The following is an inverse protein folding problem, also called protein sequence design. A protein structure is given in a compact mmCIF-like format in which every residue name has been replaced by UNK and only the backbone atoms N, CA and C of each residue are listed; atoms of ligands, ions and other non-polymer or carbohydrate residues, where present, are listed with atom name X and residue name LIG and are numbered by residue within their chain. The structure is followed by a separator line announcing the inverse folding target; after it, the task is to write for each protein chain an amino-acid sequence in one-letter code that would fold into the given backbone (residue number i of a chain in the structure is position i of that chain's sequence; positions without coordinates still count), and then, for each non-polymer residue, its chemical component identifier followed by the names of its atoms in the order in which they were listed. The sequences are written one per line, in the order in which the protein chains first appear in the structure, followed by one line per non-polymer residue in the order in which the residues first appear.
data_IF_620977786408
#
_entry.id   IF_620977786408
#
_cell.length_a   1.000
_cell.length_b   1.000
_cell.length_c   1.000
_cell.angle_alpha   90.00
_cell.angle_beta   90.00
_cell.angle_gamma   90.00
#
_symmetry.space_group_name_H-M   'P 1'
#
loop_
_entity.id
_entity.type
_entity.pdbx_description
1 polymer ?
#
# COMPACT_ATOMS: atom_id res chain seq x y z
N UNK A 1 -21.31 -9.13 0.86
CA UNK A 1 -19.82 -8.73 -0.23
C UNK A 1 -18.64 -8.59 1.21
N UNK A 2 -17.44 -8.68 0.58
CA UNK A 2 -16.62 -8.28 1.92
C UNK A 2 -16.51 -7.19 2.20
N UNK A 3 -15.68 -6.35 3.24
CA UNK A 3 -15.46 -5.38 3.91
C UNK A 3 -14.18 -4.96 3.76
N UNK A 4 -13.94 -3.86 2.41
CA UNK A 4 -12.40 -3.20 2.06
C UNK A 4 -11.99 -2.60 3.64
N UNK A 5 -10.67 -2.47 3.76
CA UNK A 5 -10.12 -2.19 4.96
C UNK A 5 -8.94 -1.45 4.61
N UNK A 6 -8.82 -0.29 3.88
CA UNK A 6 -8.17 0.62 3.58
C UNK A 6 -7.12 0.89 4.45
N UNK A 7 -5.71 1.16 4.09
CA UNK A 7 -4.74 1.34 5.31
C UNK A 7 -3.60 2.18 4.02
N UNK A 8 -3.28 3.68 5.15
CA UNK A 8 -2.58 4.35 3.81
C UNK A 8 -1.04 3.75 4.17
N UNK A 9 -0.31 4.38 3.17
CA UNK A 9 1.06 4.63 3.46
C UNK A 9 1.24 5.75 4.07
N UNK A 10 3.03 5.84 4.17
CA UNK A 10 3.82 6.95 4.91
C UNK A 10 3.25 8.18 4.95
N UNK A 11 3.09 9.14 6.12
CA UNK A 11 2.49 10.42 6.24
C UNK A 11 1.19 10.56 5.71
N UNK A 12 0.62 9.67 5.50
CA UNK A 12 -1.41 10.20 5.19
C UNK A 12 -1.53 8.91 5.94
N UNK A 13 -2.94 10.43 6.58
CA UNK A 13 -4.03 9.77 7.35
C UNK A 13 -5.00 9.36 6.18
N UNK A 14 -5.69 8.13 7.04
CA UNK A 14 -6.77 6.83 6.77
C UNK A 14 -8.16 8.53 5.97
N UNK A 15 -8.18 9.23 6.27
CA UNK A 15 -8.77 9.82 5.38
C UNK A 15 -9.03 10.52 4.04
N UNK A 16 -7.75 10.25 3.34
CA UNK A 16 -7.37 10.37 2.36
C UNK A 16 -8.03 9.21 1.15
N UNK A 17 -8.60 8.00 1.62
CA UNK A 17 -9.40 7.14 1.14
C UNK A 17 -10.77 7.55 0.82
N UNK A 18 -11.27 8.68 1.04
CA UNK A 18 -12.78 9.20 1.21
C UNK A 18 -13.55 8.90 -0.17
N UNK A 19 -12.45 9.98 -1.28
CA UNK A 19 -13.25 9.35 -2.20
C UNK A 19 -13.10 7.56 -3.08
N UNK A 20 -12.20 6.81 -2.01
CA UNK A 20 -12.39 5.50 -2.92
C UNK A 20 -13.23 4.53 -2.00
N UNK A 21 -13.78 5.07 -0.82
CA UNK A 21 -14.68 4.51 -0.28
C UNK A 21 -16.23 5.05 -0.98
N UNK A 22 -16.43 6.11 -1.10
CA UNK A 22 -17.54 6.13 -2.17
C UNK A 22 -17.52 5.80 -3.12
N UNK A 23 -16.84 5.60 -4.10
CA UNK A 23 -17.10 5.44 -5.63
C UNK A 23 -16.67 3.45 -4.83
N UNK A 24 -16.46 2.48 -4.06
CA UNK A 24 -16.67 1.18 -3.39
C UNK A 24 -17.96 1.06 -3.28
N UNK A 25 -18.57 2.49 -2.44
CA UNK A 25 -20.05 1.96 -2.25
C UNK A 25 -21.25 2.35 -3.48
N UNK A 26 -20.69 2.93 -4.72
CA UNK A 26 -21.22 3.30 -5.86
C UNK A 26 -21.39 1.90 -6.48
N UNK A 27 -20.10 1.05 -5.98
CA UNK A 27 -19.96 0.09 -6.70
C UNK A 27 -20.81 -1.30 -5.61
N UNK A 28 -21.32 -0.90 -4.98
CA UNK A 28 -22.21 -1.87 -4.10
C UNK A 28 -21.26 -2.42 -3.29
N UNK A 29 -20.28 -2.09 -2.56
CA UNK A 29 -19.12 -2.99 -1.82
C UNK A 29 -18.68 -1.98 -0.60
N UNK A 30 -19.03 -2.57 0.74
CA UNK A 30 -18.61 -1.91 1.55
C UNK A 30 -17.11 -1.86 2.09
N UNK A 31 -16.83 -0.10 2.57
CA UNK A 31 -15.50 -0.09 2.72
C UNK A 31 -14.79 0.75 3.99
N UNK A 32 -13.75 0.62 5.12
CA UNK A 32 -13.73 1.81 5.77
C UNK A 32 -12.33 2.03 5.88
N UNK A 33 -11.98 2.93 6.11
CA UNK A 33 -10.29 3.38 6.47
C UNK A 33 -10.18 3.90 8.29
N UNK A 34 -9.45 2.57 8.91
CA UNK A 34 -9.78 2.74 10.11
C UNK A 34 -8.92 3.40 10.74
N UNK A 35 -9.33 4.72 11.74
CA UNK A 35 -8.02 5.76 12.53
C UNK A 35 -6.73 4.88 12.86
N UNK A 36 -5.49 5.35 12.56
CA UNK A 36 -4.17 4.63 12.99
C UNK A 36 -4.00 5.72 14.08
N UNK A 37 -2.64 4.98 14.65
CA UNK A 37 -1.89 6.10 15.91
C UNK A 37 -1.04 6.86 15.37
N UNK A 38 -1.74 7.64 14.44
CA UNK A 38 -0.77 8.75 13.60
C UNK A 38 0.17 9.61 14.52
N UNK A 39 -0.58 10.27 15.94
CA UNK A 39 0.17 11.01 16.53
C UNK A 39 0.83 10.42 17.66
N UNK A 40 1.10 9.23 17.69
CA UNK A 40 2.44 8.67 18.35
C UNK A 40 3.78 8.79 17.31
N UNK A 41 4.54 9.26 17.78
CA UNK A 41 5.53 9.19 16.89
C UNK A 41 6.78 7.73 17.24
N UNK A 42 6.07 7.18 18.10
CA UNK A 42 6.59 5.24 18.17
C UNK A 42 5.93 4.66 17.93
N UNK A 43 4.75 4.88 17.18
CA UNK A 43 3.77 3.33 17.11
C UNK A 43 4.50 3.16 15.90
N UNK A 44 4.68 1.65 15.58
CA UNK A 44 4.98 0.95 15.01
C UNK A 44 4.02 0.32 13.63
N UNK A 45 4.85 -0.61 12.93
CA UNK A 45 3.42 -1.53 11.92
C UNK A 45 2.49 -2.43 12.85
N UNK A 46 2.90 -2.95 13.50
CA UNK A 46 2.48 -3.72 14.57
C UNK A 46 0.87 -3.11 15.78
N UNK A 47 1.19 -1.73 16.20
CA UNK A 47 0.47 -0.66 16.60
C UNK A 47 -0.31 -0.82 15.90
N UNK A 48 0.10 -0.19 14.32
CA UNK A 48 -0.91 0.44 13.29
C UNK A 48 -2.24 -0.81 12.90
N UNK A 49 -1.17 -2.45 12.63
CA UNK A 49 -2.28 -3.71 12.66
C UNK A 49 -3.30 -3.93 13.92
N UNK A 50 -3.13 -3.62 15.23
CA UNK A 50 -3.24 -3.23 16.56
C UNK A 50 -4.81 -2.51 16.55
N UNK A 51 -4.39 -1.38 15.91
CA UNK A 51 -5.76 -0.16 15.53
C UNK A 51 -6.58 -0.59 14.47
N UNK A 52 -6.47 -1.52 13.39
CA UNK A 52 -6.87 -1.91 12.24
C UNK A 52 -7.95 -3.10 12.66
N UNK A 53 -7.36 -3.96 13.45
CA UNK A 53 -8.13 -5.14 13.76
C UNK A 53 -8.80 -4.79 14.89
N UNK A 54 -8.63 -4.11 15.89
CA UNK A 54 -9.69 -4.07 16.61
C UNK A 54 -10.92 -3.12 15.92
N UNK A 55 -10.85 -1.86 14.82
CA UNK A 55 -11.81 -1.33 14.31
C UNK A 55 -12.67 -2.69 13.47
N UNK A 56 -11.66 -3.04 12.68
CA UNK A 56 -13.08 -4.05 12.10
C UNK A 56 -13.41 -5.43 12.59
N UNK A 57 -13.18 -5.51 14.40
CA UNK A 57 -13.45 -7.02 14.82
C UNK A 57 -14.70 -7.30 15.11
N UNK A 58 -15.26 -8.39 14.68
CA UNK A 58 -16.27 -9.03 14.31
C UNK A 58 -17.41 -8.60 12.91
N UNK A 59 -16.25 -8.08 12.14
CA UNK A 59 -17.05 -7.62 10.67
C UNK A 59 -16.89 -8.74 10.08
N UNK A 60 -17.48 -8.90 9.06
CA UNK A 60 -17.34 -10.48 8.28
C UNK A 60 -16.45 -10.44 7.61
N UNK A 61 -16.74 -11.05 5.95
CA UNK A 61 -14.93 -11.15 5.52
C UNK A 61 -14.45 -9.89 4.74
N UNK A 62 -13.14 -10.07 5.13
CA UNK A 62 -12.09 -8.44 5.13
C UNK A 62 -11.08 -9.01 4.18
N UNK A 63 -11.02 -7.70 2.88
CA UNK A 63 -10.03 -7.20 2.11
C UNK A 63 -9.27 -6.46 2.52
N UNK A 64 -8.09 -6.36 3.09
CA UNK A 64 -7.05 -5.78 3.83
C UNK A 64 -6.33 -5.43 2.52
N UNK A 65 -6.77 -3.75 2.12
CA UNK A 65 -5.71 -2.65 1.29
C UNK A 65 -4.90 -2.40 2.10
N UNK A 66 -3.24 -2.63 1.31
CA UNK A 66 -3.03 -1.64 2.09
C UNK A 66 -1.61 -1.08 0.97
N UNK A 67 -1.26 0.11 1.42
CA UNK A 67 -0.60 1.24 0.31
C UNK A 67 0.74 1.55 0.76
N UNK A 68 1.85 1.32 0.28
CA UNK A 68 3.49 1.99 0.43
C UNK A 68 3.85 1.41 1.70
N UNK A 69 3.90 1.97 2.33
CA UNK A 69 4.53 1.34 4.00
C UNK A 69 3.44 0.75 4.49
N UNK A 70 2.05 1.25 4.52
CA UNK A 70 1.28 0.57 5.30
C UNK A 70 1.08 -1.09 5.04
N UNK A 71 1.64 -1.76 4.05
CA UNK A 71 2.24 -2.94 3.93
C UNK A 71 3.00 -4.16 5.02
N UNK A 72 3.29 -2.86 5.94
CA UNK A 72 4.15 -3.37 6.81
C UNK A 72 3.24 -3.83 7.66
N UNK A 73 2.36 -2.81 8.47
CA UNK A 73 1.32 -3.20 9.13
C UNK A 73 -0.04 -4.32 8.70
N UNK A 74 -0.14 -4.00 7.46
CA UNK A 74 -1.47 -4.38 6.87
C UNK A 74 -1.08 -5.84 6.80
N UNK A 75 -0.09 -6.62 6.27
CA UNK A 75 0.18 -8.21 6.39
C UNK A 75 0.24 -8.41 7.55
N UNK A 76 0.40 -7.68 8.95
CA UNK A 76 0.32 -8.17 10.39
C UNK A 76 -1.15 -8.39 10.77
N UNK A 77 -2.70 -8.08 10.05
CA UNK A 77 -3.82 -8.09 10.46
C UNK A 77 -4.35 -9.22 10.48
N UNK A 78 -3.69 -10.22 9.06
CA UNK A 78 -4.55 -11.87 9.42
C UNK A 78 -3.47 -12.70 11.06
N UNK A 79 -2.73 -11.94 11.44
CA UNK A 79 -2.65 -12.43 12.56
C UNK A 79 -3.48 -12.36 13.80
N UNK A 80 -4.21 -11.06 13.87
CA UNK A 80 -5.21 -10.74 14.81
C UNK A 80 -6.85 -10.67 14.44
N UNK A 81 -6.93 -10.98 13.00
CA UNK A 81 -8.38 -11.66 12.79
C UNK A 81 -8.47 -11.98 11.23
N UNK A 82 -9.18 -13.00 11.01
CA UNK A 82 -9.51 -13.17 9.64
C UNK A 82 -9.35 -12.31 8.33
N UNK A 83 -8.83 -13.03 7.67
CA UNK A 83 -8.88 -12.02 6.41
C UNK A 83 -8.56 -12.80 4.84
N UNK A 84 -9.55 -12.76 4.41
CA UNK A 84 -10.16 -13.53 3.25
C UNK A 84 -8.88 -12.87 2.01
N UNK A 85 -8.98 -11.68 2.33
CA UNK A 85 -7.63 -11.53 1.04
C UNK A 85 -6.49 -10.09 1.53
N UNK A 86 -5.73 -10.08 0.96
CA UNK A 86 -4.16 -8.98 0.91
C UNK A 86 -5.00 -8.40 -0.56
N UNK A 87 -4.60 -7.03 -0.81
CA UNK A 87 -4.21 -5.94 -1.64
C UNK A 87 -3.17 -5.25 -1.66
N UNK A 88 -2.30 -5.20 -1.80
CA UNK A 88 -1.17 -4.31 -1.62
C UNK A 88 -0.72 -3.76 -2.52
N UNK A 89 -0.73 -2.37 -2.53
CA UNK A 89 -1.13 -0.92 -3.48
C UNK A 89 0.50 -0.43 -3.38
N UNK A 90 0.98 -0.44 -4.43
CA UNK A 90 2.15 0.08 -4.75
C UNK A 90 3.09 0.05 -3.43
N UNK A 91 3.39 -1.52 -2.83
CA UNK A 91 3.78 -1.72 -1.52
C UNK A 91 5.27 -1.54 -1.42
N UNK A 92 5.63 -1.20 0.00
CA UNK A 92 6.76 -1.96 0.67
C UNK A 92 6.52 -3.07 1.28
N UNK A 93 6.96 -4.23 0.22
CA UNK A 93 7.24 -5.81 0.87
C UNK A 93 7.94 -5.84 1.50
N UNK A 94 7.86 -5.90 2.88
CA UNK A 94 8.36 -6.48 3.93
C UNK A 94 9.02 -7.87 3.70
N UNK A 95 10.65 -8.14 4.23
CA UNK A 95 11.25 -9.52 4.45
C UNK A 95 11.29 -9.54 6.15
N UNK A 96 11.10 -10.79 6.38
CA UNK A 96 11.71 -11.64 8.03
C UNK A 96 12.54 -10.97 8.52
N UNK A 97 12.67 -10.17 9.69
CA UNK A 97 13.15 -9.02 10.62
C UNK A 97 13.44 -7.88 9.78
N UNK A 98 13.01 -7.73 8.75
CA UNK A 98 13.12 -6.65 7.74
C UNK A 98 12.63 -5.18 8.48
N UNK A 99 13.18 -3.70 8.54
CA UNK A 99 13.07 -2.73 9.08
C UNK A 99 12.28 -1.99 8.02
N UNK A 100 11.82 -1.28 7.86
CA UNK A 100 10.98 -0.83 7.15
C UNK A 100 12.37 0.52 6.19
N UNK A 101 13.03 1.06 7.27
CA UNK A 101 14.43 1.88 6.78
C UNK A 101 15.01 0.72 6.00
N UNK A 102 15.63 -0.19 6.38
CA UNK A 102 16.75 -1.54 6.22
C UNK A 102 15.91 -1.64 4.31
N UNK A 103 14.57 -1.98 4.24
CA UNK A 103 13.89 -2.45 3.48
C UNK A 103 14.40 -1.46 1.72
N UNK A 104 14.49 -0.32 1.91
CA UNK A 104 15.13 0.89 1.00
C UNK A 104 16.69 0.39 0.21
N UNK A 105 17.58 0.20 0.69
CA UNK A 105 18.90 -0.62 0.59
C UNK A 105 18.70 -2.00 0.49
N UNK A 106 18.10 -2.72 0.94
CA UNK A 106 17.74 -4.22 0.51
C UNK A 106 16.74 -4.28 -0.57
N UNK A 107 16.21 -3.41 -1.05
CA UNK A 107 15.45 -3.56 -2.28
C UNK A 107 16.31 -3.02 -3.31
N UNK A 108 17.25 -2.16 -3.57
CA UNK A 108 18.16 -1.79 -4.41
C UNK A 108 17.21 -0.57 -5.30
N UNK A 109 16.24 0.11 -4.28
CA UNK A 109 15.43 0.90 -4.67
C UNK A 109 15.99 2.45 -5.08
N UNK A 110 17.22 2.59 -4.50
CA UNK A 110 17.79 3.65 -5.46
C UNK A 110 18.24 3.73 -6.82
N UNK A 111 18.64 2.62 -6.76
CA UNK A 111 19.00 2.29 -8.71
C UNK A 111 18.14 2.68 -9.73
N UNK A 112 16.64 2.15 -8.90
CA UNK A 112 15.49 1.95 -9.65
C UNK A 112 15.23 4.04 -10.06
N UNK A 113 15.71 4.55 -8.99
CA UNK A 113 14.81 5.78 -9.16
C UNK A 113 15.94 6.83 -9.21
N UNK A 114 17.40 6.37 -9.70
CA UNK A 114 18.69 6.70 -9.90
C UNK A 114 19.07 8.34 -10.31
N UNK A 115 17.82 8.61 -11.62
CA UNK A 115 17.86 9.50 -12.62
C UNK A 115 16.98 11.28 -11.37
N UNK A 116 16.14 10.22 -10.59
CA UNK A 116 15.49 11.43 -9.98
C UNK A 116 16.25 11.81 -8.75
N UNK A 117 16.84 10.29 -8.40
CA UNK A 117 17.64 11.35 -7.36
C UNK A 117 19.10 11.48 -7.50
N UNK A 118 19.57 12.10 -8.65
CA UNK A 118 20.65 12.59 -9.02
C UNK A 118 19.87 14.28 -9.77
N UNK A 119 18.95 14.39 -10.13
CA UNK A 119 18.07 15.74 -10.15
C UNK A 119 18.05 16.27 -8.78
N UNK A 120 17.53 15.59 -7.53
CA UNK A 120 16.82 16.65 -6.47
C UNK A 120 18.10 16.37 -5.32
N UNK A 121 19.65 16.06 -5.90
CA UNK A 121 20.52 15.98 -5.08
C UNK A 121 20.42 14.56 -3.64
N UNK A 122 19.51 13.35 -3.88
CA UNK A 122 19.77 12.54 -3.15
C UNK A 122 17.70 12.77 -2.09
N UNK A 123 17.65 11.49 -1.47
CA UNK A 123 15.80 11.62 -0.96
C UNK A 123 16.08 13.00 -0.11
N UNK A 124 17.09 13.16 0.98
CA UNK A 124 17.19 14.13 1.62
C UNK A 124 17.26 15.55 1.09
N UNK A 125 17.44 16.00 -0.18
CA UNK A 125 17.15 16.51 -1.13
C UNK A 125 15.70 17.24 -1.55
N UNK A 126 14.62 16.14 -1.42
CA UNK A 126 13.44 16.44 -1.44
C UNK A 126 12.61 16.98 -0.93
N UNK A 127 12.31 18.36 -1.58
CA UNK A 127 11.63 19.62 -1.31
C UNK A 127 10.62 18.90 -1.87
N UNK A 128 9.63 20.61 -2.39
CA UNK A 128 8.34 20.69 -2.41
C UNK A 128 8.37 20.33 -4.31
N UNK A 129 9.00 20.63 -4.84
CA UNK A 129 9.33 20.03 -6.52
C UNK A 129 9.04 18.40 -6.51
N UNK A 130 10.45 18.46 -6.10
CA UNK A 130 10.58 16.67 -5.85
C UNK A 130 9.25 15.97 -5.46
N UNK A 131 8.52 16.35 -4.53
CA UNK A 131 7.36 15.79 -3.83
C UNK A 131 6.08 16.25 -5.29
N UNK A 132 5.77 17.33 -5.70
CA UNK A 132 4.93 17.06 -6.55
C UNK A 132 5.65 15.96 -8.02
N UNK A 133 6.95 16.28 -8.65
CA UNK A 133 6.75 15.73 -9.33
C UNK A 133 6.85 14.16 -9.03
N UNK A 134 7.14 13.58 -7.94
CA UNK A 134 7.61 11.98 -8.03
C UNK A 134 5.75 11.30 -7.29
N UNK A 135 5.02 12.25 -6.48
CA UNK A 135 3.89 12.35 -5.68
C UNK A 135 2.57 12.67 -5.99
N UNK A 136 2.81 13.88 -6.29
CA UNK A 136 1.77 14.49 -7.25
C UNK A 136 1.35 14.49 -8.93
N UNK A 137 1.90 14.32 -9.45
CA UNK A 137 2.21 14.62 -11.00
C UNK A 137 1.26 14.13 -11.68
N UNK A 138 0.46 13.12 -11.49
CA UNK A 138 -1.04 12.87 -11.85
C UNK A 138 -2.28 13.20 -11.17
N UNK A 139 -2.12 13.87 -9.67
CA UNK A 139 -3.09 13.97 -9.53
C UNK A 139 -3.65 15.72 -9.67
N UNK A 140 -4.84 15.97 -9.71
CA UNK A 140 -5.79 17.44 -9.39
C UNK A 140 -5.09 18.23 -8.66
N UNK A 141 -4.82 20.05 -8.78
CA UNK A 141 -3.64 20.37 -7.91
C UNK A 141 -4.99 21.00 -6.30
N UNK A 142 -6.23 20.88 -7.10
CA UNK A 142 -6.95 21.10 -6.22
C UNK A 142 -7.58 20.04 -5.52
N UNK A 143 -7.27 18.59 -5.87
CA UNK A 143 -7.95 17.61 -5.19
C UNK A 143 -6.17 17.19 -4.16
N UNK A 144 -4.93 17.69 -4.87
CA UNK A 144 -4.08 17.94 -3.73
C UNK A 144 -3.50 18.70 -2.81
N UNK A 145 -4.56 20.03 -3.24
CA UNK A 145 -4.51 20.89 -2.17
C UNK A 145 -5.75 20.75 -0.81
N UNK A 146 -6.50 19.95 -1.25
CA UNK A 146 -7.63 19.46 -0.05
C UNK A 146 -7.20 18.76 0.86
N UNK A 147 -6.09 17.59 0.08
CA UNK A 147 -5.70 16.54 0.70
C UNK A 147 -4.60 16.95 2.20
N UNK A 148 -3.98 17.84 1.45
CA UNK A 148 -2.98 18.47 2.07
C UNK A 148 -2.85 18.54 3.72
N UNK A 149 -3.97 18.74 4.41
CA UNK A 149 -3.87 18.66 5.65
C UNK A 149 -4.44 17.04 6.17
N UNK A 150 -4.50 16.13 5.36
CA UNK A 150 -4.03 14.57 5.57
C UNK A 150 -2.38 14.37 5.40
N UNK A 151 -1.84 14.77 5.34
CA UNK A 151 0.04 15.07 4.82
C UNK A 151 0.71 15.24 6.38
N UNK A 152 1.21 14.01 6.56
CA UNK A 152 2.36 14.19 7.70
C UNK A 152 3.71 13.27 7.92
N UNK A 153 4.14 13.45 8.59
CA UNK A 153 5.61 12.82 8.65
C UNK A 153 5.51 11.56 9.58
N UNK A 154 5.84 9.98 9.01
CA UNK A 154 5.65 8.97 9.48
C UNK A 154 6.10 9.03 11.12
N UNK A 155 6.03 8.76 12.34
CA UNK A 155 7.08 8.83 13.21
C UNK A 155 8.41 7.76 13.38
N UNK A 156 9.17 7.88 13.47
CA UNK A 156 10.82 7.01 13.66
C UNK A 156 10.35 5.29 14.16
N UNK A 157 9.04 5.26 14.67
CA UNK A 157 9.16 3.73 14.99
C UNK A 157 8.37 2.98 14.07
N UNK A 158 7.59 3.58 12.92
CA UNK A 158 7.35 3.12 11.78
C UNK A 158 8.50 2.63 10.48
N UNK A 159 9.40 2.85 10.91
CA UNK A 159 11.11 2.51 10.06
C UNK A 159 11.75 2.02 10.79
N UNK A 160 11.67 1.78 12.59
CA UNK A 160 12.90 0.88 13.09
C UNK A 160 12.33 -0.08 13.56
N UNK A 161 11.12 -1.33 13.78
CA UNK A 161 10.81 -2.06 13.81
C UNK A 161 10.88 -3.09 12.79
N UNK A 162 11.41 -4.18 13.60
CA UNK A 162 11.76 -5.63 12.37
C UNK A 162 10.18 -5.90 12.27
N UNK A 163 10.33 -6.48 11.28
CA UNK A 163 9.20 -6.74 10.83
C UNK A 163 9.17 -8.27 11.32
N UNK A 164 7.77 -8.55 12.34
CA UNK A 164 7.82 -9.72 13.37
C UNK A 164 7.58 -11.44 12.77
N UNK A 165 6.94 -11.43 11.95
CA UNK A 165 6.63 -12.65 10.77
C UNK A 165 7.98 -13.15 10.69
N UNK A 166 7.81 -14.60 10.67
CA UNK A 166 8.99 -15.37 10.46
C UNK A 166 8.54 -15.66 8.57
N UNK A 167 7.44 -15.82 8.41
CA UNK A 167 6.94 -15.93 6.88
C UNK A 167 5.65 -14.77 6.61
N UNK A 168 5.09 -14.97 5.20
CA UNK A 168 4.23 -13.92 4.81
C UNK A 168 3.23 -15.01 5.50
N UNK A 169 2.26 -14.23 5.81
CA UNK A 169 0.56 -14.72 6.50
C UNK A 169 0.03 -16.32 5.07
N UNK A 170 -0.19 -16.87 5.39
CA UNK A 170 -1.12 -17.58 4.26
C UNK A 170 -2.23 -17.60 4.12
N UNK A 171 -2.79 -15.98 3.20
CA UNK A 171 -3.79 -15.62 2.78
C UNK A 171 -3.55 -15.02 1.56
N UNK A 172 -4.77 -15.32 0.57
CA UNK A 172 -4.57 -15.42 -0.29
C UNK A 172 -3.71 -13.73 -0.89
N UNK A 173 -2.43 -13.15 -1.64
CA UNK A 173 -2.28 -11.82 -1.53
C UNK A 173 -2.24 -11.24 -2.76
N UNK A 174 -2.68 -9.99 -3.73
CA UNK A 174 -2.31 -9.85 -4.80
C UNK A 174 -1.97 -8.06 -4.67
N UNK A 175 -1.20 -7.81 -5.83
CA UNK A 175 -0.31 -6.84 -5.96
C UNK A 175 -0.67 -6.24 -6.65
N UNK A 176 -0.80 -4.97 -6.53
CA UNK A 176 -1.43 -3.86 -7.88
C UNK A 176 -0.37 -2.54 -7.78
N UNK A 177 -0.21 -2.53 -8.94
CA UNK A 177 1.03 -1.68 -8.96
C UNK A 177 0.16 -0.54 -10.29
N UNK A 178 0.79 0.59 -9.49
CA UNK A 178 0.23 2.18 -10.42
C UNK A 178 1.41 2.14 -11.57
N UNK A 179 1.26 2.12 -12.79
CA UNK A 179 2.19 2.36 -14.47
C UNK A 179 2.72 3.43 -14.38
N UNK A 180 2.91 4.20 -13.96
CA UNK A 180 3.02 5.54 -14.04
C UNK A 180 3.97 6.50 -12.49
N UNK A 181 3.73 5.17 -11.77
CA UNK A 181 4.59 5.59 -10.32
C UNK A 181 5.91 5.94 -10.00
N UNK A 182 6.24 6.91 -10.00
CA UNK A 182 7.98 7.43 -10.14
C UNK A 182 8.64 7.24 -8.78
N UNK A 183 7.81 6.95 -7.84
CA UNK A 183 8.39 6.72 -6.31
C UNK A 183 8.70 5.42 -6.79
N UNK A 184 7.97 3.79 -7.31
CA UNK A 184 8.02 2.99 -7.28
C UNK A 184 7.79 2.60 -8.71
N UNK A 185 8.81 2.84 -9.44
CA UNK A 185 8.77 2.14 -11.01
C UNK A 185 8.12 0.82 -11.22
N UNK A 186 7.39 0.33 -12.18
CA UNK A 186 6.51 -0.61 -12.07
C UNK A 186 7.85 -2.15 -12.73
N UNK A 187 8.87 -1.54 -13.20
CA UNK A 187 9.85 -2.72 -13.27
C UNK A 187 9.91 -3.26 -11.90
N UNK A 188 10.26 -2.01 -11.17
CA UNK A 188 10.86 -2.10 -9.40
C UNK A 188 9.46 -3.29 -8.63
N UNK A 189 8.29 -2.46 -9.22
CA UNK A 189 7.52 -2.98 -8.62
C UNK A 189 7.30 -4.58 -9.00
N UNK A 190 7.86 -4.67 -10.25
CA UNK A 190 7.13 -6.33 -10.43
C UNK A 190 8.19 -7.09 -9.82
N UNK A 191 9.64 -6.69 -9.75
CA UNK A 191 10.87 -7.32 -9.38
C UNK A 191 10.64 -7.68 -7.84
N UNK A 192 10.53 -6.91 -6.96
CA UNK A 192 10.28 -6.81 -5.30
C UNK A 192 9.35 -7.79 -5.23
N UNK A 193 7.71 -7.65 -6.17
CA UNK A 193 6.89 -8.98 -6.14
C UNK A 193 7.12 -10.14 -6.20
N UNK A 194 7.86 -10.36 -7.39
CA UNK A 194 8.25 -11.88 -7.67
C UNK A 194 9.25 -12.54 -6.75
N UNK A 195 10.48 -11.47 -5.90
CA UNK A 195 11.44 -11.77 -5.31
C UNK A 195 11.02 -12.14 -4.15
N UNK A 196 9.93 -11.65 -3.73
CA UNK A 196 9.45 -11.59 -2.21
C UNK A 196 8.19 -12.09 -2.07
N UNK A 197 7.15 -12.47 -2.82
CA UNK A 197 6.10 -12.94 -2.60
C UNK A 197 5.87 -14.41 -3.60
N UNK A 198 6.43 -13.91 -4.82
CA UNK A 198 6.41 -15.27 -5.71
C UNK A 198 5.26 -14.55 -6.80
N UNK A 199 4.60 -13.74 -6.65
CA UNK A 199 3.54 -13.29 -7.38
C UNK A 199 3.98 -12.17 -8.72
N UNK A 200 2.92 -12.18 -9.61
CA UNK A 200 2.61 -11.39 -10.80
C UNK A 200 2.35 -9.94 -10.15
N UNK A 201 2.50 -9.13 -10.59
CA UNK A 201 1.65 -7.87 -10.19
C UNK A 201 -0.15 -7.34 -11.19
N UNK A 202 -0.96 -7.56 -10.87
CA UNK A 202 -1.97 -6.48 -11.26
C UNK A 202 -1.12 -5.26 -11.73
N UNK A 203 -1.48 -4.62 -12.59
CA UNK A 203 -1.25 -3.27 -13.00
C UNK A 203 -2.16 -2.10 -13.54
N UNK A 204 -2.62 -0.98 -12.61
CA UNK A 204 -3.80 -0.28 -12.99
C UNK A 204 -2.85 1.23 -13.55
N UNK A 205 -3.80 2.64 -14.31
CA UNK A 205 -3.01 3.66 -14.48
C UNK A 205 -2.63 4.04 -13.09
N UNK A 206 -1.86 5.38 -13.36
CA UNK A 206 -1.52 6.57 -12.16
C UNK A 206 -0.45 6.18 -11.65
N UNK A 207 0.08 7.19 -10.66
CA UNK A 207 1.01 7.46 -9.61
C UNK A 207 0.67 6.48 -8.67
N UNK A 208 1.64 6.94 -7.69
CA UNK A 208 1.96 6.52 -6.49
C UNK A 208 0.66 6.87 -5.44
N UNK A 209 -0.09 7.93 -5.38
CA UNK A 209 -1.75 8.15 -4.97
C UNK A 209 -2.54 8.10 -5.87
N UNK A 210 -2.71 6.69 -6.21
CA UNK A 210 -4.27 6.32 -6.94
C UNK A 210 -5.43 6.78 -6.33
N UNK A 211 -5.52 6.49 -4.60
CA UNK A 211 -6.79 7.11 -4.40
C UNK A 211 -6.84 8.52 -4.46
N UNK A 212 -6.17 9.42 -4.57
CA UNK A 212 -6.37 10.57 -4.79
C UNK A 212 -6.46 11.08 -6.16
N UNK A 213 -5.35 10.45 -7.30
CA UNK A 213 -5.55 10.85 -8.85
C UNK A 213 -6.87 10.33 -9.49
N UNK A 214 -6.78 8.87 -9.39
CA UNK A 214 -7.77 8.25 -9.70
C UNK A 214 -8.98 7.04 -8.63
N UNK A 215 -9.81 7.83 -7.82
CA UNK A 215 -10.65 6.91 -7.02
C UNK A 215 -11.14 5.71 -7.56
N UNK A 216 -11.89 5.99 -8.54
CA UNK A 216 -13.15 5.20 -9.36
C UNK A 216 -12.71 4.24 -9.78
N UNK A 217 -11.47 4.82 -10.49
CA UNK A 217 -10.54 3.35 -11.33
C UNK A 217 -9.84 2.15 -10.24
N UNK A 218 -9.42 2.97 -8.75
CA UNK A 218 -8.74 1.93 -7.74
C UNK A 218 -9.85 1.65 -7.19
N UNK A 219 -11.40 1.79 -6.86
CA UNK A 219 -12.19 1.10 -6.76
C UNK A 219 -12.30 -0.11 -7.83
N UNK A 220 -12.63 0.08 -8.88
CA UNK A 220 -13.02 -0.77 -10.18
C UNK A 220 -11.92 -2.03 -9.91
N UNK A 221 -10.88 -1.43 -9.76
CA UNK A 221 -9.65 -2.31 -9.82
C UNK A 221 -9.78 -3.59 -8.46
N UNK A 222 -10.20 -2.58 -7.38
CA UNK A 222 -10.25 -3.71 -5.79
C UNK A 222 -11.27 -4.72 -6.13
N UNK A 223 -12.69 -4.06 -6.65
CA UNK A 223 -13.53 -5.17 -6.87
C UNK A 223 -13.58 -6.48 -7.81
N UNK A 224 -12.75 -6.04 -8.79
CA UNK A 224 -12.08 -7.13 -9.58
C UNK A 224 -11.18 -8.33 -9.13
N UNK A 225 -10.54 -7.53 -8.37
CA UNK A 225 -10.06 -8.50 -7.65
C UNK A 225 -9.80 -9.03 -6.87
N UNK A 226 -11.19 -9.42 -5.93
CA UNK A 226 -12.14 -9.64 -5.17
C UNK A 226 -12.81 -10.98 -6.03
N UNK A 227 -13.37 -10.44 -6.81
CA UNK A 227 -14.17 -11.04 -7.63
C UNK A 227 -13.29 -12.57 -8.19
N UNK A 228 -12.57 -12.54 -8.21
CA UNK A 228 -11.56 -13.59 -9.23
C UNK A 228 -11.11 -13.42 -10.49
N UNK A 229 -11.59 -12.40 -11.36
CA UNK A 229 -11.06 -12.44 -12.86
C UNK A 229 -10.30 -11.52 -13.09
N UNK A 230 -9.23 -11.96 -12.27
CA UNK A 230 -7.50 -11.01 -12.29
C UNK A 230 -6.72 -12.34 -12.63
N UNK A 231 -7.10 -13.49 -12.68
CA UNK A 231 -6.05 -14.97 -12.81
C UNK A 231 -6.24 -15.42 -14.03
N UNK A 232 -6.00 -14.88 -15.29
CA UNK A 232 -5.69 -15.70 -16.44
C UNK A 232 -4.24 -16.57 -16.09
N UNK A 233 -4.61 -18.02 -15.90
CA UNK A 233 -3.99 -19.41 -16.11
C UNK A 233 -2.31 -19.60 -16.22
N UNK A 234 -1.83 -19.42 -14.75
CA UNK A 234 -0.84 -20.10 -14.65
C UNK A 234 -0.55 -20.85 -13.36
N UNK A 235 -1.49 -22.02 -12.93
CA UNK A 235 -0.81 -22.51 -11.32
C UNK A 235 -2.20 -24.05 -11.87
N UNK A 236 -1.06 -24.73 -13.02
CA UNK A 236 -1.88 -26.33 -12.75
C UNK A 236 -0.59 -26.51 -13.42
N UNK A 237 0.23 -27.25 -12.42
CA UNK A 237 1.74 -27.81 -12.81
C UNK A 237 2.93 -28.25 -12.17
N UNK A 238 2.28 -28.24 -10.82
CA UNK A 238 3.78 -28.76 -9.82
C UNK A 238 3.25 -29.28 -8.75
N UNK A 239 2.19 -30.54 -8.05
CA UNK A 239 2.36 -31.87 -7.75
C UNK A 239 2.68 -32.49 -8.63
N UNK A 240 3.65 -33.47 -8.42
CA UNK A 240 3.74 -34.99 -8.91
C UNK A 240 5.40 -35.38 -8.25
#
# INVERSE_FOLDING_TARGET
MPLFVLIPGAGTDPRVFGATIASLADLGSDAVAPPLPLADERATPSDHADAVASAVRGRGELVVVAQSLGAFGGALVPARVPVAQLVLLAPMIPKPGETAGEWWMNTGHAEAIASLLRRYGGMSGWRTEAIEEVFLHDVDPEVARANQQYAGAPGPGMFSEPWPLEAWPDVPTRVLAPREDRLFPLAFQRRVARERLGVEVDVMPGGHLPMLARPRQLAEHLVRLTAGEGASSTQRGARA
#
